data_IF_778005261217
#
_entry.id   IF_778005261217
#
_cell.length_a   1.000
_cell.length_b   1.000
_cell.length_c   1.000
_cell.angle_alpha   90.00
_cell.angle_beta   90.00
_cell.angle_gamma   90.00
#
_symmetry.space_group_name_H-M   'P 1'
#
loop_
_entity.id
_entity.type
_entity.pdbx_description
1 polymer ?
#
# COMPACT_ATOMS: atom_id res chain seq x y z
N UNK A 1 10.17 66.05 -25.61
CA UNK A 1 11.81 66.23 -25.56
C UNK A 1 12.48 65.64 -25.58
N UNK A 2 12.64 65.00 -26.76
CA UNK A 2 13.79 65.22 -27.69
C UNK A 2 15.09 64.06 -27.36
N UNK A 3 15.05 63.32 -28.78
CA UNK A 3 16.40 62.30 -29.23
C UNK A 3 17.28 63.81 -29.46
N UNK A 4 18.67 62.77 -29.54
CA UNK A 4 19.04 62.80 -30.64
C UNK A 4 20.87 61.70 -31.09
N UNK A 5 20.74 60.77 -31.04
CA UNK A 5 21.48 60.31 -32.92
C UNK A 5 22.81 60.70 -32.42
N UNK A 6 23.85 60.07 -33.31
CA UNK A 6 24.41 59.63 -33.71
C UNK A 6 26.09 58.50 -33.89
N UNK A 7 26.37 57.51 -34.95
CA UNK A 7 26.48 57.68 -35.75
C UNK A 7 28.42 57.44 -36.03
N UNK A 8 28.71 56.78 -37.15
CA UNK A 8 30.07 56.83 -37.92
C UNK A 8 30.77 55.41 -37.17
N UNK A 9 31.44 54.58 -37.43
CA UNK A 9 31.75 54.27 -39.06
C UNK A 9 33.20 54.01 -39.35
N UNK A 10 33.57 52.85 -39.25
CA UNK A 10 34.93 52.50 -40.42
C UNK A 10 35.45 50.68 -39.94
N UNK A 11 35.18 50.33 -41.38
CA UNK A 11 35.88 49.17 -41.90
C UNK A 11 37.43 49.58 -42.31
N UNK A 12 38.14 47.95 -42.51
CA UNK A 12 39.01 47.27 -41.75
C UNK A 12 40.67 47.56 -42.66
N UNK A 13 41.14 46.72 -42.36
CA UNK A 13 41.54 45.48 -42.96
C UNK A 13 42.56 44.20 -42.76
N UNK A 14 42.22 43.08 -43.66
CA UNK A 14 42.82 41.68 -43.74
C UNK A 14 44.10 41.41 -43.29
N UNK A 15 44.12 40.38 -42.92
CA UNK A 15 45.30 39.58 -43.09
C UNK A 15 45.41 38.02 -42.54
N UNK A 16 44.84 36.81 -42.83
CA UNK A 16 46.03 36.13 -42.96
C UNK A 16 46.36 34.58 -41.98
N UNK A 17 45.70 33.71 -42.03
CA UNK A 17 46.21 32.90 -41.01
C UNK A 17 45.47 31.41 -40.30
N UNK A 18 45.63 30.30 -40.99
CA UNK A 18 44.90 29.40 -40.89
C UNK A 18 45.48 28.60 -39.49
N UNK A 19 44.25 28.10 -38.94
CA UNK A 19 44.40 26.40 -38.24
C UNK A 19 43.52 25.93 -37.98
N UNK A 20 43.52 24.44 -38.13
CA UNK A 20 42.34 23.95 -38.04
C UNK A 20 42.36 23.84 -36.20
N UNK A 21 41.40 23.62 -35.74
CA UNK A 21 41.36 22.92 -34.43
C UNK A 21 39.92 22.94 -34.10
N UNK A 22 39.79 21.39 -34.29
CA UNK A 22 38.48 20.59 -33.83
C UNK A 22 37.28 20.94 -32.71
N UNK A 23 36.33 21.34 -32.74
CA UNK A 23 35.58 21.68 -31.37
C UNK A 23 34.56 20.84 -31.93
N UNK A 24 34.80 19.58 -31.55
CA UNK A 24 33.41 18.29 -31.47
C UNK A 24 32.20 19.02 -30.82
N UNK A 25 31.15 19.16 -31.56
CA UNK A 25 29.81 19.10 -31.31
C UNK A 25 29.06 17.97 -30.54
N UNK A 26 28.90 17.60 -29.11
CA UNK A 26 28.24 17.22 -28.49
C UNK A 26 26.55 17.10 -28.57
N UNK A 27 26.21 16.84 -29.80
CA UNK A 27 24.26 16.66 -29.87
C UNK A 27 24.04 15.65 -28.96
N UNK A 28 22.36 15.51 -29.00
CA UNK A 28 22.19 14.45 -28.23
C UNK A 28 22.26 13.12 -28.78
N UNK A 29 22.30 11.93 -28.36
CA UNK A 29 22.43 10.75 -29.39
C UNK A 29 21.33 10.23 -29.91
N UNK A 30 21.82 10.03 -31.11
CA UNK A 30 20.14 10.11 -32.08
C UNK A 30 20.15 8.47 -32.06
N UNK A 31 18.36 8.07 -31.59
CA UNK A 31 17.59 7.09 -31.21
C UNK A 31 17.94 6.21 -32.44
N UNK A 32 18.21 6.49 -33.20
CA UNK A 32 18.22 5.75 -35.13
C UNK A 32 19.23 4.94 -34.35
N UNK A 33 20.54 5.00 -33.79
CA UNK A 33 21.30 3.79 -33.33
C UNK A 33 20.97 2.79 -33.21
N UNK A 34 20.12 2.92 -31.90
CA UNK A 34 19.16 1.78 -31.08
C UNK A 34 18.47 1.02 -31.84
N UNK A 35 18.55 0.82 -32.92
CA UNK A 35 18.20 -0.14 -33.97
C UNK A 35 19.10 -1.22 -34.72
N UNK A 36 19.95 -1.03 -34.50
CA UNK A 36 20.90 -1.81 -35.32
C UNK A 36 21.56 -3.14 -33.96
N UNK A 37 21.63 -2.93 -33.01
CA UNK A 37 21.84 -3.66 -31.93
C UNK A 37 20.72 -5.15 -31.91
N UNK A 38 20.34 -4.95 -32.84
CA UNK A 38 19.43 -6.54 -32.68
C UNK A 38 19.59 -7.44 -33.26
N UNK A 39 20.80 -7.80 -33.72
CA UNK A 39 21.10 -8.61 -34.81
C UNK A 39 22.47 -8.87 -34.43
N UNK A 40 22.80 -10.16 -33.80
CA UNK A 40 23.31 -11.47 -33.01
C UNK A 40 23.48 -11.75 -31.77
N UNK A 41 22.47 -12.43 -31.47
CA UNK A 41 22.50 -14.10 -30.59
C UNK A 41 22.06 -14.55 -31.20
N UNK A 42 22.11 -15.41 -32.44
CA UNK A 42 21.19 -17.05 -33.16
C UNK A 42 22.41 -17.42 -32.71
N UNK A 43 22.52 -17.83 -31.08
CA UNK A 43 22.46 -19.15 -30.69
C UNK A 43 21.41 -19.38 -30.36
N UNK A 44 21.17 -20.62 -30.93
CA UNK A 44 20.11 -22.24 -31.52
C UNK A 44 19.54 -22.54 -29.89
N UNK A 45 19.38 -21.45 -29.44
CA UNK A 45 18.57 -22.12 -27.39
C UNK A 45 17.51 -21.30 -27.41
N UNK A 46 16.54 -21.43 -26.86
CA UNK A 46 15.11 -20.94 -26.71
C UNK A 46 15.81 -19.92 -25.39
N UNK A 47 16.01 -18.70 -25.84
CA UNK A 47 16.32 -17.45 -25.01
C UNK A 47 15.07 -16.68 -24.82
N UNK A 48 14.25 -17.25 -23.35
CA UNK A 48 12.91 -16.45 -23.11
C UNK A 48 13.12 -15.34 -23.23
N UNK A 49 12.50 -14.40 -23.32
CA UNK A 49 12.58 -12.93 -23.17
C UNK A 49 11.43 -12.22 -21.89
N UNK A 50 11.76 -11.61 -21.17
CA UNK A 50 11.30 -11.29 -19.96
C UNK A 50 9.80 -10.94 -20.23
N UNK A 51 9.49 -10.13 -21.23
CA UNK A 51 8.19 -9.87 -21.51
C UNK A 51 7.41 -10.79 -21.81
N UNK A 52 7.63 -12.47 -22.27
CA UNK A 52 6.97 -13.19 -22.76
C UNK A 52 6.43 -13.89 -21.32
N UNK A 53 7.10 -14.25 -19.94
CA UNK A 53 6.80 -13.80 -18.64
C UNK A 53 5.93 -13.28 -18.09
N UNK A 54 5.74 -11.81 -18.33
CA UNK A 54 5.02 -10.59 -18.03
C UNK A 54 3.73 -11.18 -18.78
N UNK A 55 3.56 -11.29 -19.96
CA UNK A 55 2.40 -11.45 -20.47
C UNK A 55 1.66 -12.56 -19.97
N UNK A 56 2.29 -14.21 -19.84
CA UNK A 56 1.77 -14.83 -19.00
C UNK A 56 1.50 -14.85 -17.88
N UNK A 57 2.01 -13.94 -16.65
CA UNK A 57 1.53 -13.78 -15.54
C UNK A 57 0.46 -12.83 -15.52
N UNK A 58 0.37 -11.63 -16.58
CA UNK A 58 -0.57 -11.08 -16.27
C UNK A 58 -1.76 -11.59 -16.86
N UNK A 59 -1.82 -12.68 -17.88
CA UNK A 59 -3.10 -13.38 -18.01
C UNK A 59 -3.59 -14.27 -17.08
N UNK A 60 -2.67 -14.87 -16.87
CA UNK A 60 -3.00 -15.91 -15.61
C UNK A 60 -3.94 -15.08 -14.18
N UNK A 61 -2.60 -13.76 -13.88
CA UNK A 61 -3.59 -13.08 -13.09
C UNK A 61 -4.89 -12.34 -13.24
N UNK A 62 -5.10 -12.10 -14.44
CA UNK A 62 -6.47 -11.47 -14.53
C UNK A 62 -7.11 -12.60 -14.94
N UNK A 63 -7.43 -13.47 -15.51
CA UNK A 63 -7.77 -14.44 -16.24
C UNK A 63 -8.67 -14.50 -17.40
N UNK A 64 -8.27 -13.30 -17.77
CA UNK A 64 -8.52 -12.98 -19.64
C UNK A 64 -7.68 -12.11 -20.06
N UNK A 65 -7.84 -11.98 -21.66
CA UNK A 65 -6.92 -11.52 -22.26
C UNK A 65 -7.20 -9.65 -21.98
N UNK A 66 -8.15 -9.23 -21.66
CA UNK A 66 -8.83 -7.92 -21.64
C UNK A 66 -8.01 -7.51 -20.23
N UNK A 67 -8.43 -7.90 -19.23
CA UNK A 67 -7.77 -7.53 -18.12
C UNK A 67 -6.02 -7.71 -18.02
N UNK A 68 -5.41 -8.24 -18.91
CA UNK A 68 -3.49 -8.59 -18.96
C UNK A 68 -3.63 -7.12 -20.10
N UNK A 69 -4.69 -6.86 -21.01
CA UNK A 69 -4.56 -5.95 -21.84
C UNK A 69 -4.42 -4.44 -21.28
N UNK A 70 -5.21 -4.48 -20.36
CA UNK A 70 -4.80 -3.11 -19.55
C UNK A 70 -4.37 -3.09 -18.29
N UNK A 71 -3.68 -4.65 -17.77
CA UNK A 71 -2.35 -4.19 -17.01
C UNK A 71 -1.43 -4.03 -17.48
N UNK A 72 -1.21 -4.16 -18.84
CA UNK A 72 0.15 -4.41 -19.57
C UNK A 72 0.42 -2.79 -20.65
N UNK A 73 -0.84 -2.35 -20.06
CA UNK A 73 -0.96 -0.64 -21.32
C UNK A 73 -0.94 -1.23 -22.91
N UNK A 74 -1.48 -1.63 -23.25
CA UNK A 74 -1.69 -2.54 -24.78
C UNK A 74 -3.12 -2.89 -25.16
N UNK A 75 -3.34 -2.86 -26.27
CA UNK A 75 -4.80 -3.55 -27.06
C UNK A 75 -4.70 -5.25 -26.73
N UNK A 76 -5.77 -5.68 -26.80
CA UNK A 76 -6.28 -7.11 -26.41
C UNK A 76 -5.96 -7.58 -27.61
N UNK A 77 -5.96 -7.10 -29.04
CA UNK A 77 -5.05 -7.78 -29.64
C UNK A 77 -3.89 -8.26 -30.23
N UNK A 78 -3.46 -7.12 -29.47
CA UNK A 78 -1.68 -7.49 -29.36
C UNK A 78 -1.37 -8.47 -28.38
N UNK A 79 -1.74 -8.53 -27.82
CA UNK A 79 -2.02 -9.39 -26.11
C UNK A 79 -2.11 -11.24 -26.76
N UNK A 80 -3.54 -11.30 -27.62
CA UNK A 80 -3.43 -12.33 -27.91
C UNK A 80 -2.65 -12.64 -29.23
N UNK A 81 -2.34 -11.79 -30.14
CA UNK A 81 -1.12 -12.21 -30.83
C UNK A 81 0.53 -12.89 -30.36
N UNK A 82 0.62 -12.12 -29.31
CA UNK A 82 1.72 -12.24 -28.56
C UNK A 82 2.02 -13.72 -27.67
N UNK A 83 0.45 -13.99 -27.11
CA UNK A 83 0.62 -15.24 -26.90
C UNK A 83 0.76 -16.64 -27.53
N UNK A 84 -0.34 -16.15 -29.08
CA UNK A 84 0.12 -17.45 -30.05
C UNK A 84 1.01 -17.34 -30.61
N UNK A 85 2.17 -16.45 -30.77
CA UNK A 85 3.27 -16.58 -31.27
C UNK A 85 4.77 -17.35 -30.15
N UNK A 86 3.99 -17.02 -28.34
CA UNK A 86 5.00 -17.82 -27.66
C UNK A 86 4.81 -19.38 -28.08
N UNK A 87 3.64 -19.55 -27.62
CA UNK A 87 2.80 -20.85 -27.86
C UNK A 87 3.35 -21.98 -28.89
N UNK A 88 3.30 -21.03 -30.05
CA UNK A 88 3.68 -21.45 -31.18
C UNK A 88 5.25 -22.03 -31.72
N UNK A 89 5.83 -20.93 -31.01
CA UNK A 89 7.41 -21.31 -30.39
C UNK A 89 7.41 -22.01 -29.81
N UNK A 90 7.04 -22.34 -28.83
CA UNK A 90 7.21 -23.40 -27.60
C UNK A 90 6.66 -25.28 -27.96
N UNK A 91 5.89 -24.78 -29.28
CA UNK A 91 5.12 -26.16 -29.75
C UNK A 91 4.16 -26.62 -28.74
N UNK A 92 3.67 -25.48 -27.53
CA UNK A 92 2.73 -25.87 -26.51
C UNK A 92 1.63 -24.99 -26.37
N UNK A 93 0.76 -25.30 -25.94
CA UNK A 93 -0.51 -24.47 -25.12
C UNK A 93 -0.41 -24.40 -23.75
N UNK A 94 -0.22 -22.34 -23.04
CA UNK A 94 -0.12 -22.28 -21.85
C UNK A 94 -1.14 -22.33 -21.39
N UNK A 95 -2.53 -21.70 -21.86
CA UNK A 95 -3.68 -21.64 -21.16
C UNK A 95 -4.88 -22.69 -22.44
N UNK A 96 -5.49 -22.85 -21.19
CA UNK A 96 -7.01 -23.36 -21.71
C UNK A 96 -8.17 -22.53 -22.26
N UNK A 97 -8.62 -22.16 -23.50
CA UNK A 97 -9.78 -21.82 -23.99
C UNK A 97 -10.91 -21.87 -23.87
N UNK A 98 -11.08 -23.09 -23.52
CA UNK A 98 -12.50 -24.29 -23.82
C UNK A 98 -13.30 -23.05 -22.80
N UNK A 99 -12.68 -22.67 -21.68
CA UNK A 99 -13.83 -21.59 -20.61
C UNK A 99 -13.49 -20.06 -21.46
N UNK A 100 -14.64 -19.40 -20.79
CA UNK A 100 -14.26 -17.68 -21.07
C UNK A 100 -13.38 -17.05 -20.48
N UNK A 101 -12.66 -18.33 -19.25
CA UNK A 101 -11.86 -17.38 -18.20
C UNK A 101 -9.88 -18.51 -18.82
N UNK A 102 -9.26 -17.72 -18.94
CA UNK A 102 -8.45 -18.38 -19.66
C UNK A 102 -7.50 -18.92 -18.23
N UNK A 103 -7.57 -20.08 -18.21
CA UNK A 103 -6.87 -21.12 -17.38
C UNK A 103 -5.73 -21.72 -17.54
N UNK A 104 -4.51 -21.64 -17.13
CA UNK A 104 -3.20 -22.21 -17.59
C UNK A 104 -3.29 -23.17 -17.03
N UNK A 105 -2.61 -23.94 -18.17
CA UNK A 105 -1.56 -25.69 -18.43
C UNK A 105 -1.16 -25.96 -17.21
N UNK A 106 -0.74 -26.92 -17.37
CA UNK A 106 0.81 -27.21 -16.61
C UNK A 106 1.86 -26.85 -16.90
N UNK A 107 1.88 -26.68 -18.07
CA UNK A 107 2.93 -26.11 -19.09
C UNK A 107 2.93 -24.23 -18.70
N UNK A 108 1.56 -23.74 -18.41
CA UNK A 108 1.69 -22.34 -18.09
C UNK A 108 1.76 -22.04 -16.77
N UNK A 109 1.40 -23.22 -16.23
CA UNK A 109 1.68 -22.78 -14.28
C UNK A 109 3.06 -22.93 -14.32
N UNK A 110 3.52 -23.89 -14.84
CA UNK A 110 5.14 -23.80 -14.91
C UNK A 110 6.09 -22.59 -15.39
N UNK A 111 5.37 -21.91 -16.14
CA UNK A 111 6.24 -20.71 -16.47
C UNK A 111 5.57 -19.38 -15.43
N UNK A 112 3.99 -19.46 -15.09
CA UNK A 112 3.55 -18.37 -13.85
C UNK A 112 4.32 -18.71 -12.83
N UNK A 113 5.05 -19.68 -12.59
CA UNK A 113 5.61 -20.01 -11.36
C UNK A 113 7.70 -19.40 -11.42
N UNK A 114 8.11 -19.57 -12.72
CA UNK A 114 8.88 -18.76 -13.18
C UNK A 114 8.72 -17.14 -13.16
N UNK A 115 7.93 -16.76 -13.73
CA UNK A 115 7.55 -15.22 -14.51
C UNK A 115 7.48 -14.41 -12.38
N UNK A 116 6.40 -14.76 -11.82
CA UNK A 116 6.87 -14.78 -10.03
C UNK A 116 8.18 -14.51 -9.57
N UNK A 117 8.46 -15.56 -9.30
CA UNK A 117 10.10 -15.33 -8.95
C UNK A 117 11.25 -14.50 -9.95
N UNK A 118 11.26 -14.36 -11.44
CA UNK A 118 11.81 -13.37 -12.16
C UNK A 118 10.96 -11.83 -11.77
N UNK A 119 10.03 -11.89 -11.45
CA UNK A 119 9.51 -10.78 -11.09
C UNK A 119 9.88 -10.11 -9.64
N UNK A 120 9.85 -11.12 -8.85
CA UNK A 120 10.30 -10.63 -7.46
C UNK A 120 11.90 -10.51 -7.56
N UNK A 121 12.40 -11.13 -8.29
CA UNK A 121 13.93 -10.66 -8.31
C UNK A 121 14.07 -9.40 -9.12
N UNK A 122 13.73 -9.04 -10.44
CA UNK A 122 13.86 -7.46 -10.66
C UNK A 122 13.24 -6.59 -9.61
N UNK A 123 12.23 -6.89 -8.87
CA UNK A 123 11.51 -6.10 -7.61
C UNK A 123 12.56 -5.80 -6.75
N UNK A 124 13.42 -6.64 -6.64
CA UNK A 124 14.48 -6.78 -5.02
C UNK A 124 15.56 -6.07 -6.15
N UNK A 125 15.83 -6.05 -7.22
CA UNK A 125 17.31 -5.07 -7.60
C UNK A 125 16.83 -4.07 -7.40
N UNK A 126 15.51 -3.33 -7.92
CA UNK A 126 15.14 -2.33 -7.99
C UNK A 126 15.19 -1.71 -6.87
N UNK A 127 14.69 -2.22 -5.54
CA UNK A 127 15.12 -1.58 -4.09
C UNK A 127 15.97 -1.75 -3.66
N UNK A 128 17.15 -2.85 -3.74
CA UNK A 128 18.41 -2.57 -3.86
C UNK A 128 19.16 -1.22 -4.09
N UNK A 129 18.63 -0.67 -5.70
CA UNK A 129 19.49 0.50 -6.09
C UNK A 129 18.50 1.50 -5.29
N UNK A 130 17.37 1.79 -5.19
CA UNK A 130 16.49 2.63 -4.62
C UNK A 130 17.04 2.85 -3.39
N UNK A 131 17.15 1.31 -2.62
CA UNK A 131 17.50 1.71 -1.23
C UNK A 131 18.81 2.49 -0.69
N UNK A 132 19.75 2.44 -2.00
CA UNK A 132 20.89 3.21 -1.56
C UNK A 132 20.67 4.40 -1.83
N UNK A 133 19.74 5.02 -2.15
CA UNK A 133 19.12 6.47 -2.12
C UNK A 133 19.81 7.32 -0.85
N UNK A 134 20.40 8.18 -0.72
CA UNK A 134 20.60 8.62 0.72
C UNK A 134 20.50 10.35 0.81
N UNK A 135 19.00 10.43 -0.36
CA UNK A 135 18.72 11.83 -0.79
C UNK A 135 17.57 12.06 0.56
N UNK A 136 17.24 12.96 1.92
CA UNK A 136 16.49 12.81 2.49
C UNK A 136 14.98 13.56 1.75
N UNK A 137 14.34 13.44 0.26
CA UNK A 137 13.45 13.93 -0.18
C UNK A 137 12.73 12.92 -1.61
N UNK A 138 11.90 13.42 -1.70
CA UNK A 138 10.88 12.38 -2.82
C UNK A 138 9.50 11.44 -2.35
N UNK A 139 9.18 11.17 -2.78
CA UNK A 139 7.73 10.38 -2.49
C UNK A 139 7.94 9.06 -1.58
N UNK A 140 7.17 8.94 -0.51
CA UNK A 140 7.21 8.39 0.25
C UNK A 140 5.99 7.67 0.49
N UNK A 141 5.62 6.35 0.07
CA UNK A 141 4.21 5.78 -0.21
C UNK A 141 4.08 4.61 1.34
N UNK A 142 2.84 5.25 1.86
CA UNK A 142 2.31 4.80 3.19
C UNK A 142 1.25 3.71 2.64
N UNK A 143 0.49 2.45 3.83
CA UNK A 143 -0.48 2.06 3.81
C UNK A 143 -0.98 1.75 5.31
N UNK A 144 -2.21 1.93 5.67
CA UNK A 144 -2.74 1.92 6.85
C UNK A 144 -3.84 1.53 6.88
N UNK A 145 -4.60 0.62 8.07
CA UNK A 145 -5.67 0.96 8.21
C UNK A 145 -6.75 1.63 8.16
N UNK A 146 -7.89 2.12 7.95
CA UNK A 146 -8.81 3.34 7.96
C UNK A 146 -8.47 3.44 9.07
N UNK A 147 -9.41 3.06 10.38
CA UNK A 147 -8.89 3.28 11.76
C UNK A 147 -7.69 3.71 12.76
N UNK A 148 -6.76 3.26 12.02
CA UNK A 148 -5.64 4.15 12.52
C UNK A 148 -5.21 4.76 11.85
N UNK A 149 -5.16 5.00 10.30
CA UNK A 149 -5.45 6.70 9.49
C UNK A 149 -6.20 7.35 9.87
N UNK A 150 -7.79 7.16 10.07
CA UNK A 150 -8.84 8.06 11.15
C UNK A 150 -8.33 8.83 12.36
N UNK A 151 -7.79 8.02 13.38
CA UNK A 151 -7.72 8.57 15.01
C UNK A 151 -6.57 8.93 15.34
N UNK A 152 -5.12 8.07 14.44
CA UNK A 152 -3.60 8.18 15.43
C UNK A 152 -2.94 8.38 13.93
N UNK A 153 -2.92 8.20 12.88
CA UNK A 153 -2.00 8.49 11.98
C UNK A 153 -1.36 9.92 11.43
N UNK A 154 -2.94 11.08 11.18
CA UNK A 154 -3.14 11.63 10.55
C UNK A 154 -1.88 13.07 11.26
N UNK A 155 -2.13 13.01 13.20
CA UNK A 155 -1.34 13.72 13.91
C UNK A 155 -0.22 13.55 13.81
N UNK A 156 0.87 12.32 13.84
CA UNK A 156 1.50 12.28 13.42
C UNK A 156 2.30 12.32 12.36
N UNK A 157 1.92 12.24 11.45
CA UNK A 157 2.04 12.39 10.12
C UNK A 157 2.02 14.07 10.00
N UNK A 158 1.34 14.96 10.52
CA UNK A 158 1.55 16.39 10.02
C UNK A 158 2.86 16.71 10.61
N UNK A 159 3.25 16.61 11.79
CA UNK A 159 4.64 16.77 12.81
C UNK A 159 6.07 16.13 11.68
N UNK A 160 5.46 14.76 11.36
CA UNK A 160 6.57 14.42 10.00
C UNK A 160 6.71 15.83 8.93
N UNK A 161 5.45 15.66 8.26
CA UNK A 161 5.60 16.69 6.92
C UNK A 161 6.16 18.41 7.68
N UNK A 162 5.89 18.72 8.44
CA UNK A 162 6.46 19.91 8.90
C UNK A 162 7.97 19.92 9.40
N UNK A 163 8.57 18.33 9.63
CA UNK A 163 10.02 18.49 10.33
C UNK A 163 10.54 18.64 8.77
N UNK A 164 9.99 17.35 7.64
CA UNK A 164 10.72 16.83 6.45
C UNK A 164 9.90 17.48 5.07
N UNK A 165 9.96 18.75 4.99
CA UNK A 165 8.94 18.98 3.93
C UNK A 165 9.36 18.88 2.36
N UNK A 166 10.76 18.24 2.45
CA UNK A 166 11.02 17.85 0.81
C UNK A 166 10.78 16.40 0.74
N UNK A 167 9.67 16.02 1.73
CA UNK A 167 9.05 13.91 1.55
C UNK A 167 7.88 14.25 1.07
N UNK A 168 7.24 14.09 0.23
CA UNK A 168 5.78 14.06 -0.25
C UNK A 168 5.56 12.53 0.44
N UNK A 169 4.44 12.65 1.27
CA UNK A 169 3.66 11.40 2.25
C UNK A 169 2.20 11.23 1.11
N UNK A 170 2.06 9.99 0.31
CA UNK A 170 1.16 9.29 0.01
C UNK A 170 0.93 8.19 1.03
N UNK A 171 -0.55 8.33 1.51
CA UNK A 171 -1.12 7.51 2.31
C UNK A 171 -2.20 6.81 1.86
N UNK A 172 -1.92 5.34 1.45
CA UNK A 172 -3.21 4.81 0.89
C UNK A 172 -3.41 3.88 1.95
N UNK A 173 -5.11 4.50 2.56
CA UNK A 173 -6.12 3.57 3.23
C UNK A 173 -6.68 2.40 2.41
N UNK A 174 -6.25 1.16 3.45
CA UNK A 174 -6.99 0.27 2.89
C UNK A 174 -6.72 -0.88 3.97
N UNK A 175 -7.91 -1.77 3.67
CA UNK A 175 -7.63 -2.47 5.66
C UNK A 175 -7.83 -3.86 4.66
N UNK A 176 -7.36 -3.89 3.55
CA UNK A 176 -6.73 -5.50 2.73
C UNK A 176 -5.44 -4.77 2.81
N UNK A 177 -4.58 -6.23 3.13
CA UNK A 177 -2.73 -6.13 3.39
C UNK A 177 -2.43 -6.15 1.67
N UNK A 178 -2.11 -4.92 1.80
CA UNK A 178 -1.17 -4.49 0.45
C UNK A 178 0.37 -5.68 0.61
N UNK A 179 0.72 -5.38 -0.65
CA UNK A 179 1.48 -6.67 -0.73
C UNK A 179 3.03 -5.10 -0.56
N UNK A 180 4.02 -5.00 0.52
CA UNK A 180 5.34 -4.70 0.09
C UNK A 180 6.05 -5.44 -0.60
N UNK A 181 6.20 -6.51 -0.92
CA UNK A 181 6.97 -7.19 -1.65
C UNK A 181 7.09 -6.79 -3.33
N UNK A 182 5.39 -6.52 -3.15
CA UNK A 182 5.31 -5.99 -4.99
C UNK A 182 5.21 -4.14 -5.20
N UNK A 183 5.88 -3.40 -4.16
CA UNK A 183 5.90 -2.26 -3.69
C UNK A 183 4.42 -1.66 -4.07
N UNK A 184 3.34 -1.94 -3.33
CA UNK A 184 2.26 -1.47 -3.55
C UNK A 184 2.36 -0.34 -2.53
N UNK A 185 3.71 -0.40 -1.53
CA UNK A 185 3.54 0.50 -0.72
C UNK A 185 5.26 0.60 -0.11
N UNK A 186 5.83 1.39 0.76
CA UNK A 186 7.20 2.04 0.89
C UNK A 186 7.03 1.09 2.72
N UNK A 187 6.76 1.57 3.30
CA UNK A 187 6.26 1.45 4.63
C UNK A 187 4.58 0.78 4.86
N UNK A 188 4.34 -0.08 5.87
CA UNK A 188 3.07 -0.35 6.31
C UNK A 188 3.50 0.04 7.78
N UNK A 189 1.49 0.33 8.19
CA UNK A 189 1.57 0.61 9.25
C UNK A 189 0.28 -0.50 9.99
N UNK A 190 0.85 -1.60 10.29
CA UNK A 190 -0.59 -2.57 10.69
C UNK A 190 -0.50 -3.74 11.49
N UNK A 191 -1.71 -4.16 12.38
CA UNK A 191 -2.02 -4.68 12.96
C UNK A 191 -1.77 -6.46 12.72
N UNK A 192 -0.64 -6.74 11.86
CA UNK A 192 -0.26 -8.10 11.35
C UNK A 192 1.74 -7.93 11.63
N UNK A 193 1.95 -8.43 12.23
CA UNK A 193 3.93 -9.10 12.45
C UNK A 193 4.00 -9.45 11.24
N UNK A 194 5.07 -9.08 10.45
CA UNK A 194 6.01 -9.32 9.24
C UNK A 194 6.70 -10.95 9.30
N UNK A 195 5.85 -11.88 8.45
CA UNK A 195 6.89 -12.59 7.91
C UNK A 195 7.87 -12.45 7.93
N UNK A 196 8.92 -13.49 8.48
CA UNK A 196 10.28 -13.67 8.54
C UNK A 196 11.18 -13.53 6.90
N UNK A 197 12.25 -12.97 6.55
CA UNK A 197 13.06 -12.71 5.38
C UNK A 197 12.82 -11.84 4.56
N UNK A 198 12.58 -10.77 4.16
CA UNK A 198 12.25 -9.84 3.24
C UNK A 198 11.98 -8.58 3.92
N UNK A 199 11.34 -8.45 4.94
CA UNK A 199 10.89 -7.40 5.65
C UNK A 199 11.24 -6.79 6.93
N UNK A 200 11.74 -5.88 7.52
CA UNK A 200 12.35 -5.31 8.19
C UNK A 200 10.88 -4.60 9.31
N UNK A 201 10.63 -4.85 10.23
CA UNK A 201 9.50 -4.40 11.20
C UNK A 201 9.92 -3.83 12.65
N UNK A 202 9.05 -2.73 13.14
CA UNK A 202 9.41 -2.18 14.76
C UNK A 202 8.03 -2.76 14.80
N UNK A 203 8.01 -3.16 16.51
CA UNK A 203 6.72 -3.62 17.07
C UNK A 203 6.37 -1.86 17.60
N UNK A 204 5.08 -1.26 17.61
CA UNK A 204 4.99 -0.29 18.24
C UNK A 204 4.24 -0.74 19.64
N UNK A 205 2.94 -1.75 19.68
CA UNK A 205 2.00 -1.43 20.62
C UNK A 205 1.33 -2.83 20.39
N UNK A 206 0.42 -3.31 21.22
CA UNK A 206 -0.59 -4.37 21.27
C UNK A 206 -2.07 -3.17 20.79
N UNK A 207 -2.90 -4.33 20.49
CA UNK A 207 -4.01 -2.99 19.81
C UNK A 207 -5.46 -4.23 20.78
N UNK A 208 -5.88 -4.10 21.75
CA UNK A 208 -6.81 -4.86 22.24
C UNK A 208 -8.25 -4.53 21.61
N UNK A 209 -9.37 -5.02 21.37
CA UNK A 209 -10.34 -4.82 21.31
C UNK A 209 -11.68 -5.39 22.16
N UNK A 210 -12.63 -4.46 22.75
CA UNK A 210 -13.98 -4.89 23.32
C UNK A 210 -14.81 -4.27 22.12
N UNK A 211 -16.02 -4.83 23.01
CA UNK A 211 -17.66 -4.06 22.82
C UNK A 211 -17.70 -2.83 23.40
N UNK A 212 -18.28 -2.00 22.45
CA UNK A 212 -18.65 -0.62 23.13
C UNK A 212 -20.62 -0.29 22.38
N UNK A 213 -21.00 0.20 23.95
CA UNK A 213 -22.30 1.20 23.17
C UNK A 213 -22.32 2.43 23.66
N UNK A 214 -23.76 2.98 23.26
CA UNK A 214 -23.63 4.66 23.38
C UNK A 214 -24.41 4.31 24.49
N UNK A 215 -24.28 5.69 25.13
CA UNK A 215 -25.24 6.00 26.41
C UNK A 215 -26.92 5.95 26.10
N UNK A 216 -27.13 6.39 24.90
CA UNK A 216 -28.62 6.57 24.38
C UNK A 216 -29.15 5.10 24.05
N UNK A 217 -28.20 3.97 23.69
CA UNK A 217 -28.45 2.73 23.44
C UNK A 217 -28.68 2.21 24.73
N UNK A 218 -28.24 2.09 25.91
CA UNK A 218 -28.12 1.70 27.22
C UNK A 218 -29.28 2.38 27.79
N UNK A 219 -29.83 3.60 27.89
CA UNK A 219 -30.59 4.26 28.24
C UNK A 219 -32.39 3.67 27.61
N UNK A 220 -32.28 3.33 26.52
CA UNK A 220 -33.45 2.26 25.64
C UNK A 220 -33.17 0.56 25.84
N UNK A 221 -32.13 -0.02 25.87
CA UNK A 221 -32.26 -0.90 26.12
C UNK A 221 -31.60 -2.13 27.24
N UNK A 222 -30.66 -1.45 28.18
CA UNK A 222 -30.26 -1.49 29.40
C UNK A 222 -28.64 -1.63 28.67
N UNK A 223 -27.82 -1.60 29.63
CA UNK A 223 -26.42 -1.68 29.69
C UNK A 223 -25.90 -3.65 29.94
N UNK A 224 -25.93 -4.36 28.91
CA UNK A 224 -24.71 -5.86 29.46
C UNK A 224 -23.75 -5.27 29.85
N UNK A 225 -23.62 -6.27 31.12
CA UNK A 225 -22.29 -6.46 32.15
C UNK A 225 -21.52 -7.95 31.75
N UNK A 226 -21.78 -8.26 30.75
CA UNK A 226 -20.81 -9.66 30.21
C UNK A 226 -20.78 -10.34 28.78
N UNK A 227 -20.29 -10.97 28.58
CA UNK A 227 -20.50 -11.54 27.29
C UNK A 227 -22.23 -12.41 27.05
N UNK A 228 -22.15 -13.24 28.15
CA UNK A 228 -23.80 -13.74 28.10
C UNK A 228 -25.00 -12.82 28.01
N UNK A 229 -25.19 -11.70 28.72
CA UNK A 229 -26.03 -10.34 28.60
C UNK A 229 -25.68 -9.94 27.43
N UNK A 230 -25.09 -9.92 26.06
CA UNK A 230 -25.09 -9.38 24.98
C UNK A 230 -26.23 -10.03 24.10
N UNK A 231 -26.49 -11.16 24.50
CA UNK A 231 -28.45 -11.84 24.28
C UNK A 231 -29.07 -11.18 24.49
N UNK A 232 -30.22 -10.96 22.94
CA UNK A 232 -31.11 -9.85 23.12
C UNK A 232 -30.59 -8.36 22.84
N UNK A 233 -29.88 -8.20 22.56
CA UNK A 233 -29.07 -6.72 21.81
C UNK A 233 -28.83 -6.63 20.86
N UNK A 234 -28.98 -5.72 20.29
CA UNK A 234 -28.80 -5.58 18.79
C UNK A 234 -27.38 -5.36 18.59
N UNK A 235 -26.71 -6.27 17.36
CA UNK A 235 -25.30 -5.97 17.39
C UNK A 235 -25.20 -5.53 16.09
N UNK A 236 -23.71 -4.83 15.71
CA UNK A 236 -23.34 -3.65 14.69
C UNK A 236 -22.16 -5.02 14.16
N UNK A 237 -21.66 -5.34 12.71
CA UNK A 237 -21.14 -6.39 12.88
C UNK A 237 -20.42 -5.80 11.09
N UNK A 238 -19.85 -7.08 10.97
CA UNK A 238 -18.63 -6.72 9.16
C UNK A 238 -20.19 -7.31 8.34
N UNK A 239 -19.97 -7.25 6.99
CA UNK A 239 -20.56 -7.55 5.62
C UNK A 239 -20.47 -8.92 5.75
N UNK A 240 -20.61 -10.16 5.18
CA UNK A 240 -21.00 -11.20 5.23
C UNK A 240 -19.02 -11.58 4.76
N UNK A 241 -18.73 -10.82 3.50
CA UNK A 241 -17.40 -10.99 3.01
C UNK A 241 -16.08 -10.71 3.67
N UNK A 242 -16.27 -10.60 4.89
CA UNK A 242 -15.07 -10.01 5.85
C UNK A 242 -14.57 -10.99 6.35
N UNK A 243 -13.25 -11.05 5.93
CA UNK A 243 -12.30 -12.09 6.49
C UNK A 243 -11.22 -11.98 7.65
N UNK A 244 -11.60 -10.83 8.39
CA UNK A 244 -10.60 -10.13 9.46
C UNK A 244 -11.28 -11.16 10.67
N UNK A 245 -9.87 -11.88 11.28
CA UNK A 245 -9.61 -12.27 12.24
C UNK A 245 -11.27 -11.58 13.43
N UNK A 246 -11.51 -10.49 13.91
CA UNK A 246 -12.48 -9.96 14.69
C UNK A 246 -13.76 -10.43 14.13
N UNK A 247 -13.66 -10.35 12.88
CA UNK A 247 -15.23 -10.48 12.44
C UNK A 247 -15.44 -11.78 11.92
N UNK A 248 -14.83 -12.83 11.89
CA UNK A 248 -14.91 -14.44 11.82
C UNK A 248 -15.26 -14.63 13.25
N UNK A 249 -14.38 -13.87 14.34
CA UNK A 249 -14.58 -14.37 15.58
C UNK A 249 -15.81 -13.56 16.17
N UNK A 250 -16.43 -12.53 15.64
CA UNK A 250 -18.08 -11.80 15.99
C UNK A 250 -18.56 -12.73 15.53
N UNK A 251 -18.55 -13.39 14.24
CA UNK A 251 -19.39 -14.34 13.26
C UNK A 251 -19.91 -15.84 14.29
N UNK A 252 -18.72 -16.40 14.53
CA UNK A 252 -18.98 -17.03 15.84
C UNK A 252 -19.47 -17.48 16.72
N UNK A 253 -18.90 -16.53 17.53
CA UNK A 253 -19.79 -16.09 18.94
C UNK A 253 -21.10 -15.44 18.73
N UNK A 254 -21.79 -15.03 17.80
CA UNK A 254 -22.77 -14.20 17.95
C UNK A 254 -23.56 -14.47 17.18
N UNK A 255 -25.23 -15.10 17.91
CA UNK A 255 -25.97 -16.08 16.69
C UNK A 255 -26.17 -14.69 15.68
N UNK A 256 -26.88 -15.02 14.32
CA UNK A 256 -27.02 -14.36 13.21
C UNK A 256 -27.97 -13.25 13.02
N UNK A 257 -29.55 -14.22 14.36
CA UNK A 257 -30.38 -12.91 14.32
C UNK A 257 -30.18 -11.72 15.25
N UNK A 258 -28.61 -11.96 15.83
CA UNK A 258 -29.12 -10.84 16.31
C UNK A 258 -27.89 -9.56 15.79
N UNK A 259 -27.58 -9.76 14.70
CA UNK A 259 -26.96 -8.45 13.85
C UNK A 259 -27.68 -7.78 12.92
N UNK A 260 -28.35 -6.54 13.72
CA UNK A 260 -29.25 -5.40 13.18
C UNK A 260 -28.52 -4.55 12.13
N UNK A 261 -26.84 -4.37 11.78
CA UNK A 261 -26.75 -3.42 10.96
C UNK A 261 -25.07 -4.40 10.69
N UNK A 262 -24.61 -4.20 9.37
CA UNK A 262 -23.70 -4.67 8.91
C UNK A 262 -23.08 -3.82 8.18
N UNK A 263 -21.57 -3.62 8.05
CA UNK A 263 -20.66 -2.35 7.39
C UNK A 263 -19.51 -3.37 7.46
N UNK A 264 -18.44 -2.60 6.35
CA UNK A 264 -16.98 -3.20 5.96
C UNK A 264 -16.30 -2.46 6.51
N UNK A 265 -16.77 -1.25 6.60
CA UNK A 265 -16.17 0.20 7.52
C UNK A 265 -16.30 0.40 9.48
N UNK A 266 -15.18 0.11 10.01
CA UNK A 266 -15.12 -0.35 11.44
C UNK A 266 -15.71 1.68 11.54
N UNK A 267 -14.93 2.74 10.80
CA UNK A 267 -15.49 3.87 11.19
C UNK A 267 -17.34 4.03 11.12
N UNK A 268 -17.51 3.52 9.97
CA UNK A 268 -19.44 3.16 10.00
C UNK A 268 -20.03 2.55 11.13
N UNK A 269 -19.72 1.36 11.58
CA UNK A 269 -20.01 0.78 12.66
C UNK A 269 -19.51 1.66 13.95
N UNK A 270 -19.04 2.46 14.15
CA UNK A 270 -18.45 3.37 15.41
C UNK A 270 -19.75 4.31 15.47
N UNK A 271 -20.24 4.99 14.07
CA UNK A 271 -21.13 5.74 13.82
C UNK A 271 -22.23 5.45 14.03
N UNK A 272 -22.59 3.75 13.86
CA UNK A 272 -23.98 3.19 14.07
C UNK A 272 -23.99 2.81 15.72
N UNK A 273 -22.69 2.78 16.31
CA UNK A 273 -22.80 2.96 17.60
C UNK A 273 -23.63 4.32 18.71
N UNK A 274 -22.63 5.03 18.10
CA UNK A 274 -22.98 6.33 18.14
C UNK A 274 -24.26 7.06 18.29
N UNK A 275 -24.98 6.66 17.14
CA UNK A 275 -26.17 7.09 16.58
C UNK A 275 -27.14 5.68 17.27
N UNK A 276 -27.03 4.87 17.78
CA UNK A 276 -27.90 3.81 19.06
C UNK A 276 -28.68 2.97 18.01
N UNK A 277 -27.66 2.13 17.04
CA UNK A 277 -28.32 1.20 16.64
C UNK A 277 -28.19 -0.22 17.18
N UNK A 278 -26.78 -0.12 18.01
CA UNK A 278 -26.62 -1.58 18.56
C UNK A 278 -25.24 -1.33 18.90
N UNK A 279 -24.81 -2.35 19.82
CA UNK A 279 -23.03 -2.92 20.26
C UNK A 279 -22.18 -3.01 19.39
N UNK A 280 -20.64 -2.84 18.89
CA UNK A 280 -20.57 -3.07 18.10
C UNK A 280 -19.03 -3.80 18.69
N UNK A 281 -18.21 -4.33 18.70
CA UNK A 281 -16.68 -4.82 18.82
C UNK A 281 -15.59 -3.94 17.97
N UNK A 282 -14.84 -3.11 18.53
CA UNK A 282 -14.05 -2.45 17.98
C UNK A 282 -12.90 -2.09 18.94
N UNK A 283 -11.68 -1.71 18.16
CA UNK A 283 -10.51 -1.58 18.50
C UNK A 283 -10.38 -0.65 20.18
N UNK A 284 -9.76 -0.82 21.00
CA UNK A 284 -9.70 0.02 22.01
C UNK A 284 -9.59 1.75 21.82
N UNK A 285 -8.33 1.56 20.60
CA UNK A 285 -8.32 3.45 20.60
C UNK A 285 -8.80 3.82 19.68
N UNK A 286 -9.88 2.94 19.33
CA UNK A 286 -10.59 3.94 18.54
C UNK A 286 -12.44 4.48 18.86
N UNK A 287 -12.34 3.57 20.29
CA UNK A 287 -13.97 3.25 20.76
C UNK A 287 -13.40 4.65 22.30
N UNK A 288 -12.31 4.09 22.65
CA UNK A 288 -11.83 5.10 24.08
C UNK A 288 -11.83 6.70 24.07
N UNK A 289 -11.99 7.47 22.64
CA UNK A 289 -11.70 9.12 22.55
C UNK A 289 -12.92 9.15 22.43
N UNK A 290 -14.21 8.36 22.61
CA UNK A 290 -15.35 8.77 21.88
C UNK A 290 -16.26 9.25 23.74
N UNK A 291 -16.96 10.49 23.87
CA UNK A 291 -17.39 10.46 24.90
C UNK A 291 -18.88 9.98 25.52
N UNK A 292 -19.27 9.50 24.23
CA UNK A 292 -20.67 8.85 24.07
C UNK A 292 -20.82 7.53 24.08
N UNK A 293 -19.84 7.00 23.72
CA UNK A 293 -20.27 5.33 23.98
C UNK A 293 -18.92 5.02 25.24
N UNK A 294 -19.34 3.90 25.98
CA UNK A 294 -18.39 2.89 26.68
C UNK A 294 -18.66 1.53 26.70
N UNK A 295 -17.06 1.22 26.86
CA UNK A 295 -16.91 -0.48 26.68
C UNK A 295 -17.95 -0.56 27.42
N UNK A 296 -18.04 -2.27 27.03
CA UNK A 296 -19.14 -3.02 27.76
C UNK A 296 -18.63 -4.00 28.94
N UNK A 297 -17.90 -4.90 28.31
CA UNK A 297 -16.57 -5.49 28.88
C UNK A 297 -14.93 -5.47 28.91
N UNK A 298 -13.91 -6.02 29.69
CA UNK A 298 -12.90 -6.21 29.16
C UNK A 298 -12.73 -6.07 27.87
N UNK A 299 -11.39 -5.57 27.41
CA UNK A 299 -10.53 -6.30 26.45
C UNK A 299 -10.97 -7.65 26.12
N UNK A 300 -10.76 -8.53 24.76
CA UNK A 300 -10.87 -9.98 24.61
C UNK A 300 -9.33 -10.23 24.36
N UNK A 301 -8.75 -11.28 25.20
CA UNK A 301 -7.32 -11.24 25.06
C UNK A 301 -7.42 -12.07 23.52
N UNK A 302 -7.95 -12.69 23.30
CA UNK A 302 -7.74 -13.78 21.80
C UNK A 302 -7.80 -12.65 20.54
N UNK A 303 -8.61 -11.83 20.63
CA UNK A 303 -8.40 -10.30 19.63
C UNK A 303 -7.57 -9.27 19.20
N UNK A 304 -6.57 -9.33 20.83
CA UNK A 304 -5.30 -8.89 20.61
C UNK A 304 -4.57 -8.56 20.03
N UNK A 305 -4.08 -7.64 18.94
CA UNK A 305 -3.11 -8.17 17.75
C UNK A 305 -2.01 -6.82 17.97
N UNK A 306 -0.87 -7.79 17.31
CA UNK A 306 0.42 -6.69 17.31
C UNK A 306 0.55 -5.55 16.65
N UNK A 307 0.78 -4.37 16.57
CA UNK A 307 0.52 -3.04 15.68
C UNK A 307 2.31 -3.18 15.34
N UNK A 308 2.36 -3.10 13.71
CA UNK A 308 3.70 -3.19 13.04
C UNK A 308 3.93 -1.70 12.58
N UNK A 309 5.09 -0.96 12.27
CA UNK A 309 5.65 -0.44 11.59
C UNK A 309 6.67 -1.46 10.86
N UNK A 310 6.13 -1.53 8.99
CA UNK A 310 6.98 -2.27 8.59
C UNK A 310 7.47 -1.64 7.76
N UNK A 311 8.48 -2.25 6.51
CA UNK A 311 9.33 -1.64 5.42
C UNK A 311 9.81 -3.24 4.89
N UNK A 312 10.14 -3.03 3.63
CA UNK A 312 11.37 -3.99 2.71
C UNK A 312 12.69 -3.51 3.22
N UNK A 313 13.46 -4.92 3.87
CA UNK A 313 14.68 -4.91 4.21
C UNK A 313 15.76 -3.83 3.29
N UNK A 314 15.60 -4.18 2.17
CA UNK A 314 16.44 -2.77 1.23
C UNK A 314 15.64 -1.42 1.43
N UNK A 315 15.09 -0.67 1.64
CA UNK A 315 14.40 0.12 1.78
C UNK A 315 14.87 0.85 3.16
N UNK A 316 14.87 -0.28 4.02
CA UNK A 316 15.24 0.47 5.67
C UNK A 316 16.51 1.14 5.59
N UNK A 317 17.70 1.44 4.79
CA UNK A 317 18.33 2.29 4.74
C UNK A 317 18.41 3.80 4.16
N UNK A 318 17.51 3.41 3.89
CA UNK A 318 17.31 4.78 2.94
C UNK A 318 16.66 6.11 3.90
N UNK A 319 17.24 7.40 3.26
CA UNK A 319 16.99 8.45 4.41
C UNK A 319 15.69 8.70 4.70
N UNK A 320 15.11 8.55 3.85
CA UNK A 320 13.59 8.77 3.98
C UNK A 320 12.55 8.03 4.95
N UNK A 321 13.37 6.62 4.77
CA UNK A 321 12.29 5.61 5.24
C UNK A 321 12.96 5.82 6.79
N UNK A 322 14.24 5.62 7.07
CA UNK A 322 14.72 5.80 8.26
C UNK A 322 14.31 7.25 9.11
N UNK A 323 14.14 8.18 8.19
CA UNK A 323 13.56 9.50 8.96
C UNK A 323 11.82 9.08 9.03
N UNK A 324 11.27 8.09 8.88
CA UNK A 324 9.77 8.09 9.02
C UNK A 324 9.88 7.10 10.32
N UNK A 325 11.08 6.24 10.04
CA UNK A 325 11.18 4.90 11.07
C UNK A 325 11.19 5.59 11.95
N UNK A 326 12.04 6.76 12.60
CA UNK A 326 12.39 6.95 13.69
C UNK A 326 11.21 8.11 14.24
N UNK A 327 11.08 9.61 13.41
CA UNK A 327 9.87 10.46 13.68
C UNK A 327 8.84 9.44 14.05
N UNK A 328 7.49 8.99 13.02
CA UNK A 328 6.76 8.62 13.27
C UNK A 328 6.64 7.17 14.05
N UNK A 329 7.66 6.47 13.97
CA UNK A 329 7.84 5.93 15.08
C UNK A 329 8.33 6.06 16.58
N UNK A 330 8.91 7.32 16.86
CA UNK A 330 8.42 7.59 18.35
C UNK A 330 7.44 7.79 18.21
N UNK A 331 6.65 8.95 17.22
CA UNK A 331 4.86 9.55 17.80
C UNK A 331 3.99 8.30 18.08
N UNK A 332 3.75 7.46 17.29
CA UNK A 332 3.38 6.34 17.61
C UNK A 332 3.36 5.29 18.99
N UNK A 333 5.06 5.49 19.08
CA UNK A 333 4.93 4.93 20.56
C UNK A 333 4.69 5.81 21.61
N UNK A 334 4.99 6.99 21.50
CA UNK A 334 4.80 7.70 22.65
C UNK A 334 2.88 7.66 22.60
N UNK A 335 1.80 7.29 21.78
CA UNK A 335 0.29 7.00 21.86
C UNK A 335 0.54 5.33 22.34
N UNK A 336 1.29 4.87 22.62
CA UNK A 336 1.40 3.43 23.02
C UNK A 336 0.05 3.15 24.32
N UNK A 337 0.08 3.98 24.89
CA UNK A 337 -0.85 3.43 26.25
C UNK A 337 -2.37 3.78 25.60
N UNK A 338 -2.89 4.53 24.83
CA UNK A 338 -3.98 4.95 23.93
C UNK A 338 -4.30 3.49 23.06
N UNK A 339 -3.15 3.32 21.97
CA UNK A 339 -3.07 1.98 21.46
C UNK A 339 -3.08 0.95 22.21
N UNK A 340 -2.83 0.90 23.59
CA UNK A 340 -3.08 -0.16 24.65
C UNK A 340 -4.14 -0.38 24.91
N UNK A 341 -5.12 0.31 25.40
CA UNK A 341 -6.32 0.65 25.81
C UNK A 341 -6.42 0.93 27.00
N UNK A 342 -5.13 1.64 27.51
CA UNK A 342 -5.38 2.13 28.79
C UNK A 342 -5.85 3.12 29.24
N UNK A 343 -6.83 3.24 29.98
CA UNK A 343 -8.02 3.88 30.26
C UNK A 343 -7.41 5.93 31.33
N UNK A 344 -6.42 5.45 31.76
CA UNK A 344 -5.53 6.04 33.04
C UNK A 344 -5.36 7.26 32.02
N UNK A 345 -5.24 7.13 30.65
CA UNK A 345 -5.39 8.62 29.37
C UNK A 345 -6.50 9.32 29.37
N UNK A 346 -7.89 8.96 29.80
CA UNK A 346 -8.88 9.31 29.35
C UNK A 346 -9.73 10.55 30.30
N UNK A 347 -8.66 11.02 31.14
CA UNK A 347 -8.88 12.01 32.28
C UNK A 347 -7.73 13.30 31.21
N UNK A 348 -6.73 13.05 30.89
CA UNK A 348 -5.96 14.01 30.51
C UNK A 348 -6.27 14.08 29.01
N UNK A 349 -6.96 13.64 28.04
CA UNK A 349 -7.03 14.21 26.99
C UNK A 349 -8.42 15.19 26.65
N UNK A 350 -9.07 14.81 27.55
CA UNK A 350 -10.71 16.00 27.88
C UNK A 350 -9.81 16.94 27.98
N UNK A 351 -8.50 17.98 28.59
CA UNK A 351 -8.41 19.06 28.43
C UNK A 351 -7.34 19.69 27.33
N UNK A 352 -7.39 18.79 26.19
CA UNK A 352 -6.34 19.39 25.21
C UNK A 352 -6.91 19.53 24.29
N UNK A 353 -8.34 19.64 23.97
CA UNK A 353 -8.85 20.00 22.70
C UNK A 353 -9.69 21.67 22.35
N UNK A 354 -8.91 22.41 21.67
CA UNK A 354 -9.06 23.52 21.67
C UNK A 354 -10.83 23.66 21.17
#
# INVERSE_FOLDING_TARGET
>A
MDVPSARQGLHPPDAGGSHQDSAAATGPPDLRSARRHRRTLDNGGLVSDWNEFRIVLAIARAGSLAGAAKTLGHDHSTIFRWLNLLEKRRSVQLFDRTSPVYTPTDAGLQMVMVAERLEAEIMALDRSITGQDARLSGKLKITSSETLAYRILNQVLADFCDTHPVIEIELLVDNRQLDLLRREADIAIRATRPHEGELFGRKIASTPWTFYGSHAYFAKRGRPDDMNSLTGHSIIGWDSAASAAAAVWLTDSIAASAFAYRSSSLINQLMAVKAGVGLALLPCYLGDLEPDIDRIIDPLDELTRELWLITHKDLRNTARVRAFFDHVGAGLLARRPLLEGDLSHRATSTSALP
#
